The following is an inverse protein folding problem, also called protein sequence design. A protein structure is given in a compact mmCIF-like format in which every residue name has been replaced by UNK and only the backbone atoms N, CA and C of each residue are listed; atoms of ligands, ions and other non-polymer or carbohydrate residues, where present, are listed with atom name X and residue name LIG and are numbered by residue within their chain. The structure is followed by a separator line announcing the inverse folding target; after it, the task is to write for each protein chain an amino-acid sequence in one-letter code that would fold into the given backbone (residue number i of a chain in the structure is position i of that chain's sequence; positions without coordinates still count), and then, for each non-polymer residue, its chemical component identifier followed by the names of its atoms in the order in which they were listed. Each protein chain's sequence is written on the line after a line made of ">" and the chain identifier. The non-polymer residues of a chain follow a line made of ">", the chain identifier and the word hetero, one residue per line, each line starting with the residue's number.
data_IF_261886591856
#
_entry.id   IF_261886591856
#
_cell.length_a   1.000
_cell.length_b   1.000
_cell.length_c   1.000
_cell.angle_alpha   90.00
_cell.angle_beta   90.00
_cell.angle_gamma   90.00
#
_symmetry.space_group_name_H-M   'P 1'
#
loop_
_entity.id
_entity.type
_entity.pdbx_description
1 polymer ?
#
# COMPACT_ATOMS: atom_id res chain seq x y z
N UNK A 1 9.11 -3.10 -55.96
CA UNK A 1 9.14 -3.40 -57.58
C UNK A 1 9.37 -1.92 -58.30
N UNK A 2 8.55 -0.55 -58.08
CA UNK A 2 8.35 0.50 -58.80
C UNK A 2 9.97 1.17 -58.88
N UNK A 3 10.99 0.69 -58.13
CA UNK A 3 12.02 1.42 -58.01
C UNK A 3 13.76 0.84 -58.43
N UNK A 4 13.54 0.04 -59.09
CA UNK A 4 14.63 -0.50 -60.29
C UNK A 4 14.68 -0.15 -61.22
N UNK A 5 16.24 -0.61 -61.96
CA UNK A 5 16.73 -0.11 -63.29
C UNK A 5 15.56 -0.56 -63.96
N UNK A 6 15.13 0.35 -65.18
CA UNK A 6 14.04 -0.51 -66.23
C UNK A 6 14.54 -1.64 -66.55
N UNK A 7 15.61 -1.46 -67.60
CA UNK A 7 16.34 -2.74 -68.09
C UNK A 7 15.89 -4.01 -67.40
N UNK A 8 16.95 -3.91 -66.07
CA UNK A 8 16.86 -5.16 -64.56
C UNK A 8 15.34 -5.61 -64.18
N UNK A 9 14.34 -4.38 -64.28
CA UNK A 9 13.06 -4.68 -64.00
C UNK A 9 12.30 -5.83 -65.28
N UNK A 10 12.22 -4.98 -66.39
CA UNK A 10 12.02 -6.00 -67.89
C UNK A 10 12.51 -7.12 -67.77
N UNK A 11 14.03 -7.93 -67.52
CA UNK A 11 14.45 -9.02 -67.46
C UNK A 11 14.56 -9.61 -66.49
N UNK A 12 13.93 -9.44 -65.54
CA UNK A 12 13.54 -9.59 -63.87
C UNK A 12 11.67 -10.59 -64.23
N UNK A 13 11.13 -9.80 -64.99
CA UNK A 13 9.38 -10.15 -65.29
C UNK A 13 9.70 -11.41 -66.00
N UNK A 14 10.62 -11.24 -67.15
CA UNK A 14 10.59 -12.15 -68.11
C UNK A 14 10.68 -13.55 -67.32
N UNK A 15 11.52 -14.11 -66.61
CA UNK A 15 12.07 -14.91 -65.94
C UNK A 15 11.32 -15.59 -64.34
N UNK A 16 10.12 -14.84 -64.71
CA UNK A 16 8.90 -14.89 -63.33
C UNK A 16 9.32 -15.08 -61.93
N UNK A 17 10.27 -14.25 -61.63
CA UNK A 17 10.99 -14.04 -60.57
C UNK A 17 10.60 -13.29 -59.37
N UNK A 18 10.27 -13.62 -58.31
CA UNK A 18 9.40 -12.61 -57.32
C UNK A 18 10.86 -12.07 -56.16
N UNK A 19 11.17 -11.27 -57.06
CA UNK A 19 12.06 -10.24 -56.19
C UNK A 19 11.71 -9.84 -54.90
N UNK A 20 10.98 -9.36 -54.51
CA UNK A 20 10.27 -8.84 -53.28
C UNK A 20 10.40 -10.23 -52.65
N UNK A 21 10.08 -11.13 -52.25
CA UNK A 21 9.82 -12.28 -51.57
C UNK A 21 11.41 -12.65 -51.39
N UNK A 22 12.41 -12.77 -52.48
CA UNK A 22 13.57 -13.23 -52.63
C UNK A 22 14.68 -11.88 -51.41
N UNK A 23 14.60 -11.02 -51.82
CA UNK A 23 15.68 -9.76 -51.29
C UNK A 23 14.62 -9.81 -50.04
N UNK A 24 13.32 -10.07 -49.52
CA UNK A 24 12.81 -10.33 -48.48
C UNK A 24 13.83 -11.07 -47.39
N UNK A 25 13.93 -12.51 -47.83
CA UNK A 25 14.26 -13.94 -47.42
C UNK A 25 16.15 -13.89 -47.56
N UNK A 26 16.56 -12.89 -48.22
CA UNK A 26 18.01 -12.51 -47.91
C UNK A 26 19.12 -11.48 -47.33
N UNK A 27 17.73 -10.65 -47.19
CA UNK A 27 17.96 -8.94 -46.48
C UNK A 27 17.84 -9.62 -44.97
N UNK A 28 16.94 -10.29 -44.75
CA UNK A 28 16.53 -11.02 -43.86
C UNK A 28 17.03 -12.02 -42.88
N UNK A 29 17.25 -12.83 -44.36
CA UNK A 29 17.55 -14.71 -43.57
C UNK A 29 18.97 -15.11 -43.07
N UNK A 30 19.55 -15.92 -42.81
CA UNK A 30 20.67 -16.08 -42.22
C UNK A 30 21.33 -16.96 -43.18
N UNK A 31 20.70 -17.73 -43.89
CA UNK A 31 21.29 -19.06 -44.56
C UNK A 31 22.00 -18.15 -46.12
N UNK A 32 21.71 -17.12 -46.25
CA UNK A 32 22.98 -16.55 -47.91
C UNK A 32 22.87 -14.94 -47.18
N UNK A 33 23.68 -14.71 -46.37
CA UNK A 33 23.67 -12.77 -46.19
C UNK A 33 24.37 -11.81 -47.51
N UNK A 34 24.90 -12.87 -48.29
CA UNK A 34 25.52 -12.03 -49.44
C UNK A 34 24.90 -12.48 -50.69
N UNK A 35 23.99 -13.01 -50.83
CA UNK A 35 22.90 -13.88 -52.76
C UNK A 35 22.81 -11.93 -53.05
N UNK A 36 22.23 -11.23 -52.27
CA UNK A 36 21.54 -9.72 -52.66
C UNK A 36 23.20 -9.08 -53.48
N UNK A 37 24.18 -9.26 -52.91
CA UNK A 37 25.48 -8.40 -53.21
C UNK A 37 25.98 -9.67 -54.14
N UNK A 38 25.66 -10.86 -54.26
CA UNK A 38 26.32 -11.82 -55.57
C UNK A 38 25.55 -11.21 -56.98
N UNK A 39 23.84 -10.99 -56.53
CA UNK A 39 23.09 -10.31 -57.59
C UNK A 39 23.59 -8.92 -58.24
N UNK A 40 24.25 -8.15 -57.42
CA UNK A 40 24.24 -7.06 -57.75
C UNK A 40 25.56 -6.94 -58.15
N UNK A 41 26.47 -7.60 -57.93
CA UNK A 41 27.98 -7.92 -58.44
C UNK A 41 27.70 -8.19 -60.16
N UNK A 42 26.81 -9.29 -60.29
CA UNK A 42 26.71 -9.83 -61.54
C UNK A 42 25.88 -8.93 -62.60
N UNK A 43 25.27 -8.25 -62.39
CA UNK A 43 24.23 -7.06 -62.86
C UNK A 43 25.35 -6.16 -62.95
N UNK A 44 26.38 -5.45 -62.10
CA UNK A 44 27.29 -4.77 -62.84
C UNK A 44 28.15 -5.02 -63.79
N UNK A 45 28.13 -6.76 -64.12
CA UNK A 45 28.96 -6.88 -65.12
C UNK A 45 28.38 -7.11 -66.23
N UNK A 46 27.04 -7.38 -66.01
CA UNK A 46 25.74 -7.34 -67.55
C UNK A 46 25.36 -6.30 -67.93
N UNK A 47 25.39 -5.21 -66.89
CA UNK A 47 24.84 -3.70 -67.01
C UNK A 47 26.26 -3.34 -68.51
N UNK A 48 27.76 -3.29 -67.53
CA UNK A 48 28.68 -2.78 -68.32
C UNK A 48 29.30 -3.41 -69.51
N UNK A 49 28.67 -4.47 -69.83
CA UNK A 49 28.75 -5.73 -71.05
C UNK A 49 28.36 -5.23 -71.99
N UNK A 50 25.99 -4.36 -71.93
CA UNK A 50 25.38 -4.23 -72.58
C UNK A 50 26.03 -2.70 -73.27
N UNK A 51 25.96 -2.11 -71.89
CA UNK A 51 26.82 -0.52 -72.65
C UNK A 51 27.80 -0.61 -73.48
N UNK A 52 28.56 -1.44 -73.06
CA UNK A 52 29.94 -1.15 -73.92
C UNK A 52 29.47 -2.16 -75.46
N UNK A 53 28.44 -2.91 -75.57
CA UNK A 53 28.73 -3.35 -76.73
C UNK A 53 27.35 -2.28 -77.44
N UNK A 54 26.79 -1.68 -76.86
CA UNK A 54 26.32 -0.03 -77.62
C UNK A 54 26.97 0.76 -78.35
N UNK A 55 27.87 1.05 -76.85
CA UNK A 55 29.17 1.91 -77.96
C UNK A 55 30.08 1.68 -78.92
N UNK A 56 30.13 0.30 -79.15
CA UNK A 56 30.82 -0.10 -80.44
C UNK A 56 30.53 -1.82 -80.73
N UNK A 57 29.39 -1.30 -81.67
CA UNK A 57 29.10 -2.77 -82.30
C UNK A 57 30.33 -3.65 -82.93
N UNK A 58 30.04 -4.92 -82.37
CA UNK A 58 30.63 -6.35 -82.13
C UNK A 58 31.42 -6.30 -81.06
N UNK A 59 31.83 -5.49 -80.07
CA UNK A 59 32.75 -5.57 -78.99
C UNK A 59 32.92 -7.11 -78.27
N UNK A 60 31.59 -7.58 -78.35
CA UNK A 60 31.29 -9.08 -78.13
C UNK A 60 31.85 -10.47 -78.92
N UNK A 61 31.73 -10.25 -80.22
CA UNK A 61 32.30 -10.75 -81.58
C UNK A 61 33.86 -10.66 -81.84
N UNK A 62 34.45 -10.42 -81.16
CA UNK A 62 36.16 -9.64 -81.53
C UNK A 62 36.85 -11.31 -81.35
N UNK A 63 37.83 -11.47 -82.50
CA UNK A 63 38.57 -12.14 -82.45
C UNK A 63 39.80 -12.33 -81.33
N UNK A 64 39.82 -13.02 -80.68
CA UNK A 64 40.51 -13.22 -79.56
C UNK A 64 42.16 -13.61 -79.45
N UNK A 65 42.79 -13.61 -80.00
CA UNK A 65 43.89 -14.63 -80.33
C UNK A 65 44.77 -14.79 -79.02
N UNK A 66 45.26 -16.07 -79.27
CA UNK A 66 45.81 -16.35 -77.69
C UNK A 66 46.45 -15.66 -76.18
N UNK A 67 46.42 -14.61 -76.55
CA UNK A 67 47.30 -14.01 -75.88
C UNK A 67 46.87 -12.42 -75.31
N UNK A 68 46.15 -12.16 -75.76
CA UNK A 68 45.51 -10.70 -75.15
C UNK A 68 44.26 -10.54 -74.58
N UNK A 69 44.05 -9.86 -73.42
CA UNK A 69 42.71 -9.35 -72.52
C UNK A 69 42.06 -8.67 -74.10
N UNK A 70 41.36 -9.08 -74.69
CA UNK A 70 40.35 -8.44 -76.05
C UNK A 70 39.73 -7.28 -74.50
N UNK A 71 39.65 -6.02 -74.43
CA UNK A 71 38.60 -4.87 -74.01
C UNK A 71 38.62 -4.98 -72.26
N UNK A 72 39.33 -5.78 -71.75
CA UNK A 72 39.29 -6.26 -70.23
C UNK A 72 39.66 -4.95 -69.90
N UNK A 73 40.22 -3.60 -69.94
CA UNK A 73 40.77 -2.47 -69.59
C UNK A 73 39.63 -1.15 -69.52
N UNK A 74 39.11 -1.26 -70.89
CA UNK A 74 38.10 -0.76 -70.78
C UNK A 74 36.61 -1.23 -70.40
N UNK A 75 36.52 -2.45 -70.56
CA UNK A 75 35.25 -2.98 -69.18
C UNK A 75 35.43 -2.74 -68.40
N UNK A 76 36.57 -2.58 -67.43
CA UNK A 76 37.09 -2.32 -66.11
C UNK A 76 36.89 -1.19 -66.27
N UNK A 77 36.74 0.40 -66.85
CA UNK A 77 36.50 1.83 -66.99
C UNK A 77 35.21 2.01 -66.78
N UNK A 78 34.23 0.98 -67.99
CA UNK A 78 32.99 1.06 -68.36
C UNK A 78 32.25 0.65 -66.09
N UNK A 79 32.88 -0.34 -65.89
CA UNK A 79 32.27 -0.95 -64.55
C UNK A 79 32.78 -0.16 -63.40
N UNK A 80 33.67 0.70 -63.28
CA UNK A 80 34.13 2.02 -62.34
C UNK A 80 33.32 2.75 -62.69
N UNK A 81 32.83 3.22 -63.67
CA UNK A 81 32.31 4.37 -64.43
C UNK A 81 30.61 4.59 -64.06
N UNK A 82 30.44 3.28 -63.95
CA UNK A 82 28.49 3.32 -63.69
C UNK A 82 27.97 3.60 -62.30
N UNK A 83 27.17 3.94 -62.14
CA UNK A 83 25.63 3.67 -61.19
C UNK A 83 24.55 3.21 -61.79
N UNK A 84 24.12 2.53 -60.80
CA UNK A 84 22.65 1.67 -61.19
C UNK A 84 22.29 1.53 -59.97
N UNK A 85 19.99 1.08 -59.93
CA UNK A 85 19.92 0.85 -58.92
C UNK A 85 19.49 -0.76 -59.06
N UNK A 86 20.43 -1.91 -57.94
CA UNK A 86 20.42 -2.87 -57.90
C UNK A 86 19.46 -3.13 -56.81
N UNK A 87 19.55 -4.60 -56.56
CA UNK A 87 19.15 -5.58 -55.60
C UNK A 87 19.10 -4.92 -53.93
N UNK A 88 20.36 -4.75 -54.07
CA UNK A 88 20.58 -3.77 -52.04
C UNK A 88 20.45 -2.05 -52.47
N UNK A 89 19.50 -1.22 -53.78
CA UNK A 89 20.05 -0.35 -53.92
C UNK A 89 20.97 -0.02 -54.19
N UNK A 90 21.32 1.85 -54.57
CA UNK A 90 22.06 2.30 -55.40
C UNK A 90 23.08 1.66 -55.12
N UNK A 91 23.97 0.95 -56.17
CA UNK A 91 25.44 0.47 -56.47
C UNK A 91 26.31 1.49 -57.08
N UNK A 92 27.40 2.35 -56.41
CA UNK A 92 28.32 3.46 -57.42
C UNK A 92 29.73 2.84 -56.56
N UNK A 93 30.43 3.13 -57.40
CA UNK A 93 32.07 2.74 -58.01
C UNK A 93 32.54 3.78 -57.16
N UNK A 94 32.65 4.09 -55.79
CA UNK A 94 33.80 5.58 -55.15
C UNK A 94 35.27 4.94 -55.57
N UNK A 95 36.21 5.77 -55.92
CA UNK A 95 37.41 6.22 -55.74
C UNK A 95 38.15 6.95 -54.11
N UNK A 96 38.95 5.65 -53.76
CA UNK A 96 39.33 6.08 -52.66
C UNK A 96 40.83 6.04 -52.94
N UNK A 97 41.60 6.75 -51.50
CA UNK A 97 43.13 6.54 -51.63
C UNK A 97 43.44 6.03 -50.48
N UNK A 98 43.79 4.61 -50.60
CA UNK A 98 44.59 3.82 -49.50
C UNK A 98 45.58 4.66 -48.66
N UNK A 99 46.23 4.20 -47.83
CA UNK A 99 47.15 4.59 -47.06
C UNK A 99 48.98 4.98 -47.29
N UNK A 100 48.64 3.61 -48.22
CA UNK A 100 49.96 4.13 -49.47
C UNK A 100 50.08 4.79 -50.79
N UNK A 101 48.86 5.56 -50.87
CA UNK A 101 48.89 6.62 -51.92
C UNK A 101 48.01 5.87 -52.98
N UNK A 102 47.85 4.62 -52.95
CA UNK A 102 47.52 3.47 -54.58
C UNK A 102 45.99 4.11 -54.22
N UNK A 103 45.43 4.70 -55.58
CA UNK A 103 44.30 4.75 -55.74
C UNK A 103 43.14 3.13 -55.43
N UNK A 104 42.32 3.23 -54.94
CA UNK A 104 41.63 1.73 -54.57
C UNK A 104 40.32 2.08 -55.07
N UNK A 105 39.28 1.18 -56.29
CA UNK A 105 38.41 1.06 -56.38
C UNK A 105 37.23 0.86 -55.83
N UNK A 106 36.91 1.26 -54.17
CA UNK A 106 36.14 0.14 -53.69
C UNK A 106 34.43 0.98 -54.18
N UNK A 107 33.69 -0.27 -54.35
CA UNK A 107 32.26 -0.39 -54.63
C UNK A 107 31.49 -0.18 -53.54
N UNK A 108 31.26 1.13 -52.96
CA UNK A 108 31.06 2.00 -51.97
C UNK A 108 29.29 1.88 -52.00
N UNK A 109 28.54 1.02 -51.52
CA UNK A 109 27.20 0.35 -52.06
C UNK A 109 26.84 2.70 -50.87
N UNK A 110 25.96 3.10 -51.95
CA UNK A 110 24.66 4.49 -51.26
C UNK A 110 23.78 3.38 -50.42
N UNK A 111 24.48 3.88 -48.68
CA UNK A 111 23.69 2.44 -47.99
C UNK A 111 22.35 3.53 -47.34
N UNK A 112 21.92 4.56 -47.69
CA UNK A 112 21.05 5.21 -48.48
C UNK A 112 19.44 4.11 -48.59
N UNK A 113 18.99 3.79 -47.93
CA UNK A 113 17.74 3.04 -47.87
C UNK A 113 17.80 1.65 -47.82
N UNK A 114 18.43 0.78 -47.43
CA UNK A 114 18.26 0.03 -47.05
C UNK A 114 18.56 -0.22 -44.95
N UNK A 115 17.32 -0.92 -44.38
CA UNK A 115 17.14 -1.10 -43.62
C UNK A 115 17.99 -2.59 -42.94
N UNK A 116 19.16 -2.43 -42.13
CA UNK A 116 19.59 -3.78 -41.42
C UNK A 116 18.84 -4.25 -39.89
N UNK A 117 18.23 -5.49 -40.29
CA UNK A 117 17.49 -5.80 -38.80
C UNK A 117 18.85 -5.96 -37.85
N UNK A 118 18.76 -4.97 -36.70
CA UNK A 118 18.44 -5.06 -35.55
C UNK A 118 18.30 -6.29 -34.49
N UNK A 119 19.19 -7.39 -34.25
CA UNK A 119 18.37 -9.27 -33.87
C UNK A 119 19.64 -8.97 -32.52
N UNK A 120 18.88 -9.74 -31.64
CA UNK A 120 19.79 -10.55 -30.74
C UNK A 120 19.22 -11.97 -30.31
N UNK A 121 20.32 -12.38 -29.78
CA UNK A 121 20.29 -13.99 -29.50
C UNK A 121 19.48 -14.42 -27.95
N UNK A 122 17.86 -14.30 -28.05
CA UNK A 122 16.98 -15.01 -26.76
C UNK A 122 17.69 -16.13 -26.92
N UNK A 123 18.21 -16.47 -25.34
CA UNK A 123 18.47 -17.97 -24.99
C UNK A 123 17.12 -18.53 -24.81
N UNK A 124 15.57 -17.66 -24.18
CA UNK A 124 15.21 -18.52 -23.61
C UNK A 124 13.93 -19.17 -24.75
N UNK A 125 14.40 -18.56 -25.98
CA UNK A 125 13.52 -19.01 -27.23
C UNK A 125 14.45 -19.89 -28.18
N UNK A 126 15.79 -19.59 -27.90
CA UNK A 126 16.98 -20.18 -28.77
C UNK A 126 16.78 -20.01 -30.08
N UNK A 127 16.25 -18.50 -29.96
CA UNK A 127 16.26 -18.10 -31.46
C UNK A 127 16.66 -16.32 -31.25
N UNK A 128 17.16 -15.85 -32.68
CA UNK A 128 17.28 -14.60 -32.90
C UNK A 128 15.76 -13.66 -32.94
N UNK A 129 16.12 -13.08 -32.45
CA UNK A 129 14.50 -11.97 -32.38
C UNK A 129 15.26 -10.35 -32.43
N UNK A 130 14.62 -9.94 -33.85
CA UNK A 130 14.83 -8.30 -33.89
C UNK A 130 13.89 -7.72 -33.32
N UNK A 131 14.71 -6.25 -33.09
CA UNK A 131 14.06 -5.17 -32.01
C UNK A 131 14.09 -4.06 -32.50
N UNK A 132 14.61 -3.82 -34.11
CA UNK A 132 14.65 -2.85 -34.54
C UNK A 132 15.46 -2.64 -35.87
N UNK A 133 15.44 -1.48 -36.93
CA UNK A 133 16.40 -1.50 -38.08
C UNK A 133 17.38 -0.44 -37.50
N UNK A 134 18.03 -0.33 -38.47
CA UNK A 134 19.01 0.84 -38.80
C UNK A 134 19.28 0.98 -39.93
N UNK A 135 18.99 2.28 -40.24
CA UNK A 135 19.04 2.89 -41.56
C UNK A 135 19.87 3.91 -41.65
N UNK A 136 20.26 4.22 -43.20
CA UNK A 136 21.08 5.46 -43.41
C UNK A 136 20.38 6.16 -43.99
N UNK A 137 20.46 7.13 -43.73
CA UNK A 137 19.43 9.11 -44.58
C UNK A 137 20.71 9.07 -46.07
N UNK A 138 20.33 9.61 -46.88
CA UNK A 138 21.21 10.08 -47.82
C UNK A 138 21.79 10.68 -47.91
N UNK A 139 22.13 11.51 -46.20
CA UNK A 139 22.96 12.29 -46.17
C UNK A 139 24.54 11.41 -45.32
N UNK A 140 24.10 10.19 -45.70
CA UNK A 140 24.95 9.43 -44.62
C UNK A 140 24.99 9.12 -43.34
N UNK A 141 24.21 9.97 -42.52
CA UNK A 141 23.66 9.75 -41.30
C UNK A 141 22.78 8.97 -41.07
N UNK A 142 22.97 7.83 -39.81
CA UNK A 142 22.54 7.17 -39.64
C UNK A 142 21.39 6.84 -38.42
N UNK A 143 20.41 6.41 -38.74
CA UNK A 143 19.51 6.57 -37.64
C UNK A 143 18.66 5.43 -37.26
N UNK A 144 18.76 5.06 -35.73
CA UNK A 144 18.62 3.47 -35.18
C UNK A 144 17.32 3.92 -34.82
N UNK A 145 16.28 3.03 -35.44
CA UNK A 145 14.89 2.75 -35.12
C UNK A 145 14.75 1.44 -34.54
N UNK A 146 14.07 1.39 -33.06
CA UNK A 146 13.79 0.23 -32.26
C UNK A 146 12.62 0.08 -32.38
N UNK A 147 12.35 -0.64 -32.78
CA UNK A 147 10.35 -0.76 -32.37
C UNK A 147 10.80 -1.91 -30.94
N UNK A 148 11.35 -2.11 -30.25
CA UNK A 148 11.23 -3.25 -28.50
C UNK A 148 12.42 -2.08 -27.88
N UNK A 149 12.30 -1.91 -26.94
CA UNK A 149 13.38 -1.70 -25.63
C UNK A 149 13.99 -3.22 -25.45
N UNK A 150 15.16 -3.31 -25.67
CA UNK A 150 16.32 -4.23 -25.68
C UNK A 150 16.44 -3.95 -24.21
N UNK A 151 16.12 -5.25 -23.29
CA UNK A 151 16.12 -5.47 -21.89
C UNK A 151 17.68 -6.52 -21.78
N UNK A 152 18.47 -5.84 -21.59
CA UNK A 152 19.85 -7.50 -21.18
C UNK A 152 19.40 -7.60 -19.76
N UNK A 153 19.25 -8.52 -18.97
CA UNK A 153 19.26 -9.16 -17.95
C UNK A 153 20.36 -9.26 -17.34
N UNK A 154 21.15 -8.51 -16.92
CA UNK A 154 22.59 -8.27 -15.91
C UNK A 154 23.81 -7.30 -16.54
N UNK A 155 23.30 -6.85 -17.37
CA UNK A 155 23.88 -5.26 -17.01
C UNK A 155 23.74 -3.95 -16.35
N UNK A 156 24.06 -4.30 -14.66
CA UNK A 156 23.96 -2.98 -14.57
C UNK A 156 24.85 -1.88 -14.57
N UNK A 157 24.44 -1.18 -15.21
CA UNK A 157 25.39 0.05 -15.62
C UNK A 157 25.97 0.77 -14.44
N UNK A 158 27.29 0.54 -14.65
CA UNK A 158 28.29 1.25 -14.09
C UNK A 158 28.01 1.86 -12.91
N UNK A 159 28.07 1.23 -11.39
CA UNK A 159 27.33 1.49 -9.91
C UNK A 159 28.52 2.92 -10.18
N UNK A 160 27.88 4.30 -9.65
CA UNK A 160 28.61 5.40 -9.57
C UNK A 160 29.71 5.10 -8.21
N UNK A 161 31.54 5.19 -8.43
CA UNK A 161 31.80 5.41 -7.61
C UNK A 161 31.46 6.37 -6.48
N UNK A 162 30.46 7.47 -6.52
CA UNK A 162 30.10 7.87 -5.39
C UNK A 162 28.47 7.09 -4.71
N UNK A 163 27.97 6.27 -5.07
CA UNK A 163 27.28 5.60 -4.85
C UNK A 163 25.87 6.18 -4.86
N UNK A 164 25.67 7.50 -5.78
CA UNK A 164 24.64 7.97 -6.48
C UNK A 164 23.42 7.36 -7.11
N UNK A 165 24.05 6.12 -7.61
CA UNK A 165 23.22 4.97 -8.38
C UNK A 165 22.43 4.32 -7.61
N UNK A 166 22.61 4.39 -6.09
CA UNK A 166 21.23 2.95 -6.01
C UNK A 166 20.50 3.59 -6.01
N UNK A 167 19.08 2.07 -5.90
CA UNK A 167 17.89 2.69 -5.80
C UNK A 167 17.56 2.88 -4.65
N UNK A 168 16.05 3.48 -4.67
CA UNK A 168 15.96 3.46 -3.24
C UNK A 168 15.51 1.90 -2.63
N UNK A 169 15.58 1.96 -1.77
CA UNK A 169 15.21 0.52 -0.66
C UNK A 169 16.81 0.19 -0.69
N UNK A 170 17.89 0.59 -1.08
CA UNK A 170 19.39 -0.36 -1.34
C UNK A 170 20.28 0.96 -0.54
N UNK A 171 21.04 0.78 0.27
CA UNK A 171 22.02 1.78 0.06
C UNK A 171 23.79 1.30 -0.57
N UNK A 172 24.73 2.21 -0.02
CA UNK A 172 25.61 2.38 -0.97
C UNK A 172 26.73 1.47 0.43
N UNK A 173 27.14 0.47 0.48
CA UNK A 173 28.08 0.21 0.86
C UNK A 173 30.09 0.83 0.30
N UNK A 174 30.57 1.51 1.26
CA UNK A 174 31.72 1.81 0.01
C UNK A 174 32.55 0.38 0.28
N UNK A 175 33.02 0.02 1.25
CA UNK A 175 33.56 -1.50 1.49
C UNK A 175 33.24 -2.37 0.47
N UNK A 176 32.37 -2.58 0.12
CA UNK A 176 32.10 -3.93 -0.79
C UNK A 176 32.25 -2.88 -2.28
N UNK A 177 31.94 -1.62 -2.30
CA UNK A 177 31.44 -1.35 -3.35
C UNK A 177 30.27 -1.75 -4.32
N UNK A 178 29.15 -2.31 -3.45
CA UNK A 178 27.91 -2.19 -4.22
C UNK A 178 26.61 -2.08 -3.62
N UNK A 179 25.38 -2.15 -4.13
CA UNK A 179 24.30 -0.94 -3.29
C UNK A 179 23.48 -2.61 -2.64
N UNK A 180 23.91 -2.73 -1.44
CA UNK A 180 22.96 -3.74 0.01
C UNK A 180 21.47 -3.42 -0.19
N UNK A 181 20.90 -4.47 0.27
CA UNK A 181 19.59 -3.87 0.98
C UNK A 181 19.67 -3.58 2.40
N UNK A 182 18.96 -2.83 2.22
CA UNK A 182 18.47 -2.40 3.92
C UNK A 182 17.94 -3.63 4.75
N UNK A 183 18.55 -3.97 6.03
CA UNK A 183 17.78 -4.91 6.72
C UNK A 183 16.60 -4.45 7.69
N UNK A 184 16.23 -5.83 7.93
CA UNK A 184 14.84 -5.25 8.80
C UNK A 184 14.90 -4.09 9.49
N UNK A 185 13.68 -2.94 9.67
CA UNK A 185 13.43 -2.33 10.68
C UNK A 185 14.04 -1.07 9.83
N UNK A 186 14.63 -0.98 9.02
CA UNK A 186 15.61 -0.47 8.23
C UNK A 186 14.85 0.47 6.62
N UNK A 187 15.29 1.23 6.29
CA UNK A 187 14.61 1.99 5.14
C UNK A 187 15.35 2.64 4.36
N UNK A 188 15.21 2.97 3.38
CA UNK A 188 15.99 3.97 2.13
C UNK A 188 14.83 4.81 1.06
N UNK A 189 14.64 5.60 1.17
CA UNK A 189 13.82 6.04 0.86
C UNK A 189 14.04 6.94 -0.76
N UNK A 190 15.22 7.00 -0.86
CA UNK A 190 16.27 8.35 -1.78
C UNK A 190 17.00 7.30 -2.36
N UNK A 191 17.15 7.76 -3.62
CA UNK A 191 18.15 7.06 -4.49
C UNK A 191 19.50 7.89 -4.33
N UNK A 192 20.61 6.58 -4.33
CA UNK A 192 22.18 7.12 -3.98
C UNK A 192 22.24 6.88 -2.58
N UNK A 193 21.46 6.61 -1.41
CA UNK A 193 21.52 6.35 -0.36
C UNK A 193 23.13 5.98 0.16
N UNK A 194 23.63 6.47 1.46
CA UNK A 194 25.17 6.09 1.29
C UNK A 194 24.80 5.09 2.75
N UNK A 195 23.47 5.33 3.09
CA UNK A 195 23.23 4.91 4.74
C UNK A 195 21.68 4.16 4.86
N UNK A 196 20.97 3.26 5.67
CA UNK A 196 19.75 3.33 6.00
C UNK A 196 19.63 3.96 6.61
N UNK A 197 18.19 4.50 7.19
CA UNK A 197 17.57 5.47 8.27
C UNK A 197 16.64 4.27 8.93
N UNK A 198 16.82 4.26 10.54
CA UNK A 198 15.64 3.24 10.69
C UNK A 198 14.52 3.93 10.67
N UNK A 199 13.27 2.84 10.73
CA UNK A 199 12.29 3.13 10.85
C UNK A 199 12.12 4.02 12.00
N UNK A 200 10.85 5.24 11.60
CA UNK A 200 10.73 6.19 13.12
C UNK A 200 9.63 5.37 13.85
N UNK A 201 9.60 5.77 15.29
CA UNK A 201 8.71 5.23 16.12
C UNK A 201 7.48 5.28 15.49
N UNK A 202 6.21 4.51 16.09
CA UNK A 202 4.90 3.85 15.58
C UNK A 202 4.85 3.58 13.84
N UNK A 203 6.19 3.21 13.54
CA UNK A 203 6.43 2.31 12.13
C UNK A 203 7.23 1.37 11.89
N UNK A 204 7.22 0.57 11.26
CA UNK A 204 8.01 -0.75 11.30
C UNK A 204 8.50 -0.94 9.73
N UNK A 205 8.94 -2.09 9.74
CA UNK A 205 9.73 -2.67 8.16
C UNK A 205 10.08 -4.32 8.44
N UNK A 206 8.83 -5.14 8.10
CA UNK A 206 9.26 -6.55 8.54
C UNK A 206 9.54 -7.43 7.22
N UNK A 207 10.06 -6.49 6.31
CA UNK A 207 10.89 -7.19 5.26
C UNK A 207 12.61 -6.42 4.89
N UNK A 208 13.50 -6.84 3.93
CA UNK A 208 14.48 -6.27 3.61
C UNK A 208 13.94 -5.58 2.76
N UNK A 209 15.23 -4.30 2.27
CA UNK A 209 14.21 -3.79 1.15
C UNK A 209 13.07 -2.65 1.29
N UNK A 210 13.47 -2.41 2.17
CA UNK A 210 12.16 -1.01 2.55
C UNK A 210 12.72 0.22 1.69
N UNK A 211 11.29 0.49 1.33
CA UNK A 211 11.39 1.84 0.47
C UNK A 211 11.02 2.96 1.50
N UNK A 212 9.74 2.61 2.05
CA UNK A 212 9.48 3.26 3.18
C UNK A 212 9.29 2.45 4.81
N UNK A 213 8.47 2.96 5.86
CA UNK A 213 7.75 2.33 6.85
C UNK A 213 6.68 2.10 6.99
N UNK A 214 5.60 0.78 7.34
CA UNK A 214 4.90 0.78 7.29
C UNK A 214 4.49 1.15 8.55
N UNK A 215 3.21 2.08 8.76
CA UNK A 215 2.32 2.46 10.07
C UNK A 215 2.35 1.42 10.51
N UNK A 216 2.34 0.88 12.19
CA UNK A 216 1.48 0.33 13.15
C UNK A 216 -0.33 0.29 12.57
N UNK A 217 -0.37 -1.24 12.67
CA UNK A 217 -2.37 -1.11 12.71
C UNK A 217 -3.01 -0.69 13.95
N UNK A 218 -4.16 -0.17 13.83
CA UNK A 218 -4.84 -0.25 15.21
C UNK A 218 -4.75 -1.61 15.89
N UNK A 219 -4.72 -1.49 17.46
CA UNK A 219 -4.47 -2.57 18.00
C UNK A 219 -2.74 -2.99 17.88
N UNK A 220 -1.95 -2.13 17.73
CA UNK A 220 -0.77 -2.24 17.64
C UNK A 220 0.11 -0.71 18.00
N UNK A 221 1.29 -0.56 18.80
CA UNK A 221 2.46 0.58 18.66
C UNK A 221 3.42 0.07 18.67
N UNK A 222 4.67 1.08 18.42
CA UNK A 222 6.21 1.02 18.48
C UNK A 222 6.51 2.09 18.83
N UNK A 223 7.25 2.29 20.34
CA UNK A 223 7.76 3.11 20.92
C UNK A 223 9.18 2.90 21.37
N UNK A 224 10.06 2.49 19.71
CA UNK A 224 11.46 1.67 19.96
C UNK A 224 11.66 2.20 18.22
N UNK A 225 12.71 2.80 17.86
CA UNK A 225 13.08 2.92 16.53
C UNK A 225 14.15 2.15 15.96
N UNK A 226 13.91 1.45 14.63
CA UNK A 226 14.83 0.29 13.89
C UNK A 226 13.67 -0.92 13.92
N UNK A 227 12.68 -1.17 14.22
CA UNK A 227 12.09 -2.22 14.51
C UNK A 227 11.53 -2.85 13.11
N UNK A 228 11.14 -4.23 13.03
CA UNK A 228 10.76 -4.98 12.14
C UNK A 228 9.45 -5.67 12.08
N UNK A 229 8.82 -5.47 13.49
CA UNK A 229 7.31 -5.29 13.65
C UNK A 229 7.04 -4.28 14.71
N UNK A 230 5.54 -4.21 15.17
CA UNK A 230 5.04 -3.34 15.93
C UNK A 230 4.26 -4.45 17.19
N UNK A 231 4.86 -3.98 18.42
CA UNK A 231 4.50 -4.48 19.57
C UNK A 231 2.24 -4.78 19.40
N UNK A 232 2.14 -5.74 20.13
CA UNK A 232 0.72 -5.79 19.96
C UNK A 232 0.54 -5.00 21.49
N UNK A 233 -0.76 -4.48 21.26
CA UNK A 233 -1.12 -3.69 22.76
C UNK A 233 -1.89 -4.81 23.68
N UNK A 234 -1.77 -4.46 25.20
CA UNK A 234 -1.58 -5.70 26.39
C UNK A 234 -3.34 -5.52 26.01
N UNK A 235 -3.77 -6.99 26.92
CA UNK A 235 -5.16 -7.74 26.46
C UNK A 235 -6.32 -6.91 27.04
N UNK A 236 -7.25 -6.94 25.92
CA UNK A 236 -8.15 -5.86 26.11
C UNK A 236 -8.27 -5.03 25.72
N UNK A 237 -6.96 -4.25 25.72
CA UNK A 237 -6.34 -2.82 24.53
C UNK A 237 -6.78 -2.84 23.39
N UNK A 238 -6.73 -1.56 22.70
CA UNK A 238 -6.35 -1.05 21.50
C UNK A 238 -5.63 0.04 21.53
N UNK A 239 -5.13 0.40 19.83
CA UNK A 239 -4.73 1.55 20.03
C UNK A 239 -5.53 2.47 18.80
N UNK A 240 -5.93 3.05 19.25
CA UNK A 240 -6.86 3.75 18.29
C UNK A 240 -6.62 4.12 17.01
N UNK A 241 -5.61 4.95 17.24
CA UNK A 241 -5.02 5.51 16.16
C UNK A 241 -3.83 4.70 15.66
N UNK A 242 -3.74 4.98 14.24
CA UNK A 242 -2.56 4.35 12.67
C UNK A 242 -1.49 4.85 13.51
N UNK A 243 0.13 4.08 13.51
CA UNK A 243 1.20 4.72 14.08
C UNK A 243 1.43 4.79 15.49
N UNK A 244 0.60 4.28 16.40
CA UNK A 244 0.89 4.48 17.35
C UNK A 244 2.13 4.65 18.25
N UNK A 245 3.15 5.47 19.23
CA UNK A 245 4.21 5.78 19.58
C UNK A 245 4.56 5.27 20.54
N UNK A 246 3.56 4.96 21.30
CA UNK A 246 4.06 4.62 23.07
C UNK A 246 2.45 3.65 23.60
N UNK A 247 2.90 2.48 24.37
CA UNK A 247 2.16 1.91 25.13
C UNK A 247 0.78 2.48 25.58
N UNK A 248 1.09 3.78 25.99
CA UNK A 248 0.14 4.40 26.51
C UNK A 248 -0.98 5.44 25.52
N UNK A 249 -0.98 4.67 24.44
CA UNK A 249 -2.07 4.98 23.28
C UNK A 249 -3.06 3.65 23.41
N UNK A 250 -2.50 2.77 24.06
CA UNK A 250 -3.28 1.61 23.75
C UNK A 250 -4.46 1.48 25.44
N UNK A 251 -6.10 2.22 24.67
CA UNK A 251 -6.59 2.03 25.54
C UNK A 251 -7.85 0.90 25.78
N UNK A 252 -8.52 0.84 26.80
CA UNK A 252 -9.85 -0.22 26.91
C UNK A 252 -10.55 -0.13 25.59
N UNK A 253 -11.08 -1.42 25.24
CA UNK A 253 -12.19 -1.80 24.18
C UNK A 253 -13.16 -1.99 24.95
N UNK A 254 -13.92 -1.57 24.40
CA UNK A 254 -15.53 -1.69 25.39
C UNK A 254 -16.13 -2.19 25.49
N UNK A 255 -16.62 -2.12 26.49
CA UNK A 255 -16.61 -3.37 27.46
C UNK A 255 -15.54 -3.70 28.12
N UNK A 256 -15.15 -3.37 28.45
CA UNK A 256 -13.86 -3.19 29.20
C UNK A 256 -12.98 -2.09 30.14
N UNK A 257 -12.63 -2.16 31.15
CA UNK A 257 -12.19 -1.06 32.09
C UNK A 257 -10.86 -1.18 32.82
N UNK A 258 -10.32 -0.04 33.41
CA UNK A 258 -9.30 -0.12 34.63
C UNK A 258 -10.11 0.64 35.61
N UNK A 259 -9.58 0.29 37.01
CA UNK A 259 -9.89 0.96 38.04
C UNK A 259 -8.79 2.58 37.92
N UNK A 260 -7.80 2.10 37.96
CA UNK A 260 -6.20 2.82 38.21
C UNK A 260 -6.69 3.89 36.90
N UNK A 261 -7.23 3.86 35.95
CA UNK A 261 -7.57 4.63 34.57
C UNK A 261 -5.86 4.62 33.89
N UNK A 262 -4.90 4.05 34.09
CA UNK A 262 -3.79 4.35 33.69
C UNK A 262 -3.96 3.32 32.28
N UNK A 263 -3.47 3.86 31.10
CA UNK A 263 -3.94 3.36 29.59
C UNK A 263 -2.66 2.30 29.54
N UNK A 264 -2.38 1.70 28.76
CA UNK A 264 -0.87 0.68 28.10
C UNK A 264 -0.65 -0.62 28.98
N UNK A 265 -2.16 -1.15 29.79
CA UNK A 265 -2.36 -2.34 30.96
C UNK A 265 -3.53 -2.92 30.34
N UNK A 266 -3.29 -4.20 30.47
CA UNK A 266 -4.34 -4.99 30.52
C UNK A 266 -5.54 -4.43 31.04
N UNK A 267 -7.18 -4.56 30.24
CA UNK A 267 -7.89 -4.08 30.63
C UNK A 267 -9.02 -5.22 31.01
N UNK A 268 -10.07 -4.82 32.32
CA UNK A 268 -11.10 -6.08 32.82
C UNK A 268 -12.15 -5.84 32.39
N UNK A 269 -12.79 -6.78 32.57
CA UNK A 269 -14.33 -7.44 31.71
C UNK A 269 -15.01 -6.04 32.48
N UNK A 270 -16.35 -5.57 31.87
CA UNK A 270 -17.20 -4.84 32.57
C UNK A 270 -17.58 -5.73 33.94
N UNK A 271 -18.13 -4.97 34.90
CA UNK A 271 -18.92 -5.32 36.25
C UNK A 271 -20.26 -5.36 35.42
N UNK A 272 -20.93 -6.80 35.98
CA UNK A 272 -21.97 -7.06 36.18
C UNK A 272 -23.46 -5.45 36.47
N UNK A 273 -24.47 -5.27 35.82
CA UNK A 273 -25.01 -4.59 35.69
C UNK A 273 -24.69 -2.75 35.56
N UNK A 274 -23.05 -3.07 34.97
CA UNK A 274 -22.56 -1.59 34.28
C UNK A 274 -22.27 -1.61 33.37
N UNK A 275 -21.91 -0.26 32.78
CA UNK A 275 -21.92 -0.21 31.23
C UNK A 275 -20.56 0.41 30.62
N UNK A 276 -19.76 0.15 30.25
CA UNK A 276 -18.30 0.25 29.94
C UNK A 276 -18.37 0.73 28.32
N UNK A 277 -17.74 2.09 28.30
CA UNK A 277 -17.52 2.62 27.01
C UNK A 277 -16.16 2.45 26.58
N UNK A 278 -15.25 1.62 27.52
CA UNK A 278 -13.74 1.32 27.02
C UNK A 278 -13.02 2.69 27.56
N UNK A 279 -11.98 3.13 26.41
CA UNK A 279 -10.90 4.43 27.13
C UNK A 279 -10.44 4.16 28.38
N UNK A 280 -10.66 4.87 29.28
CA UNK A 280 -10.04 5.46 30.61
C UNK A 280 -11.07 5.64 31.42
N UNK A 281 -12.45 5.82 30.86
CA UNK A 281 -13.87 5.80 31.58
C UNK A 281 -13.68 4.97 32.64
N UNK A 282 -14.56 5.76 33.92
CA UNK A 282 -14.87 4.39 34.62
C UNK A 282 -16.44 4.00 34.70
N UNK A 283 -16.82 2.79 34.26
CA UNK A 283 -18.04 1.93 34.15
C UNK A 283 -18.97 2.99 34.72
N UNK A 284 -20.07 3.01 34.03
CA UNK A 284 -21.44 3.73 34.76
C UNK A 284 -22.27 2.47 35.23
N UNK A 285 -23.66 2.77 35.54
CA UNK A 285 -24.51 1.89 36.04
C UNK A 285 -25.40 1.90 34.81
N UNK A 286 -25.95 0.73 34.14
CA UNK A 286 -27.01 0.58 33.40
C UNK A 286 -27.91 1.05 33.44
N UNK A 287 -29.31 0.89 33.39
CA UNK A 287 -30.21 1.35 33.28
C UNK A 287 -31.00 -0.05 34.42
N UNK A 288 -32.02 0.46 35.49
CA UNK A 288 -32.70 -0.56 36.29
C UNK A 288 -31.44 -0.60 37.71
N UNK A 289 -29.72 -0.37 37.45
CA UNK A 289 -28.44 -0.27 38.31
C UNK A 289 -28.51 0.46 39.16
N UNK A 290 -27.95 0.63 40.35
CA UNK A 290 -27.34 1.75 41.29
C UNK A 290 -25.88 1.22 41.21
N UNK A 291 -25.51 2.35 41.29
CA UNK A 291 -23.37 2.08 41.73
C UNK A 291 -22.92 3.23 42.16
N UNK A 292 -22.15 3.17 43.07
CA UNK A 292 -21.42 4.48 43.63
C UNK A 292 -19.82 3.88 43.68
N UNK A 293 -19.17 4.29 43.23
CA UNK A 293 -17.68 4.58 42.78
C UNK A 293 -17.07 4.80 44.03
N UNK A 294 -17.63 5.81 45.34
CA UNK A 294 -16.79 5.66 46.44
C UNK A 294 -16.38 4.25 47.50
N UNK A 295 -17.11 3.39 46.96
CA UNK A 295 -17.14 2.00 47.44
C UNK A 295 -15.73 1.48 47.40
N UNK A 296 -15.20 2.10 46.22
CA UNK A 296 -14.08 1.39 45.65
C UNK A 296 -12.72 1.79 45.79
N UNK A 297 -11.64 1.09 47.01
CA UNK A 297 -10.37 1.49 47.00
C UNK A 297 -9.52 1.42 45.89
N UNK A 298 -9.54 2.77 45.83
CA UNK A 298 -8.77 2.69 44.58
C UNK A 298 -6.88 2.70 44.88
N UNK A 299 -6.65 2.64 46.18
CA UNK A 299 -5.25 2.32 46.59
C UNK A 299 -4.78 0.85 46.48
N UNK A 300 -5.75 0.13 46.54
CA UNK A 300 -5.73 -1.52 45.90
C UNK A 300 -5.08 -1.52 44.64
N UNK A 301 -4.10 -2.21 43.90
CA UNK A 301 -3.30 -2.54 42.79
C UNK A 301 -4.58 -3.15 41.87
N UNK A 302 -4.89 -2.67 40.18
CA UNK A 302 -5.53 -3.55 39.72
C UNK A 302 -5.04 -5.03 39.67
N UNK A 303 -6.03 -6.09 39.74
CA UNK A 303 -6.06 -7.37 39.87
C UNK A 303 -7.29 -8.05 39.29
N UNK A 304 -7.20 -9.61 38.84
CA UNK A 304 -8.43 -10.34 38.65
C UNK A 304 -9.28 -10.36 40.25
N UNK A 305 -8.44 -10.19 41.19
CA UNK A 305 -9.40 -10.42 42.63
C UNK A 305 -9.89 -9.35 42.76
N UNK A 306 -9.52 -8.46 42.20
CA UNK A 306 -9.75 -6.76 43.03
C UNK A 306 -11.10 -6.69 41.97
N UNK A 307 -10.77 -6.99 40.13
CA UNK A 307 -12.35 -7.65 39.79
C UNK A 307 -13.52 -8.22 39.87
N UNK A 308 -13.14 -9.46 40.45
CA UNK A 308 -14.22 -10.05 40.64
C UNK A 308 -14.87 -9.84 42.14
N UNK A 309 -13.75 -9.19 43.19
CA UNK A 309 -14.71 -8.72 44.14
C UNK A 309 -15.63 -7.03 43.97
N UNK A 310 -15.41 -6.73 42.74
CA UNK A 310 -16.17 -5.25 42.46
C UNK A 310 -17.25 -5.99 41.03
N UNK A 311 -17.44 -6.30 40.49
CA UNK A 311 -17.99 -7.28 39.61
C UNK A 311 -19.34 -7.32 40.62
N UNK A 312 -19.44 -7.59 41.81
CA UNK A 312 -20.32 -8.22 42.42
C UNK A 312 -21.07 -7.03 43.56
N UNK A 313 -19.90 -6.12 43.97
CA UNK A 313 -20.41 -5.14 44.93
C UNK A 313 -20.76 -3.85 44.40
N UNK A 314 -20.04 -3.65 43.04
CA UNK A 314 -20.12 -1.76 42.67
C UNK A 314 -21.43 -2.06 41.95
N UNK A 315 -21.94 -2.58 41.80
CA UNK A 315 -23.30 -2.38 40.66
C UNK A 315 -24.49 -3.40 41.43
N UNK A 316 -25.98 -2.75 42.08
CA UNK A 316 -26.63 -3.45 42.75
C UNK A 316 -28.18 -2.65 41.75
N UNK A 317 -28.31 -3.94 41.45
CA UNK A 317 -30.33 -4.13 41.03
C UNK A 317 -30.93 -3.26 41.76
N UNK A 318 -31.81 -2.22 41.22
CA UNK A 318 -32.92 -1.30 42.10
C UNK A 318 -33.73 -2.55 41.89
N UNK A 319 -34.72 -2.22 43.28
CA UNK A 319 -35.86 -3.17 43.25
C UNK A 319 -36.71 -2.35 42.61
N UNK A 320 -37.03 -1.68 42.09
CA UNK A 320 -37.99 -0.55 40.96
C UNK A 320 -37.00 -0.15 39.89
N UNK A 321 -37.13 -1.07 38.70
CA UNK A 321 -36.25 -0.42 37.72
C UNK A 321 -36.30 1.00 37.46
N UNK A 322 -37.73 1.49 37.17
CA UNK A 322 -37.61 2.94 36.96
C UNK A 322 -37.11 4.09 37.80
N UNK A 323 -36.51 3.64 38.88
CA UNK A 323 -36.12 4.94 39.65
C UNK A 323 -34.88 4.77 39.75
N UNK A 324 -33.86 3.77 38.87
CA UNK A 324 -32.72 3.86 38.68
C UNK A 324 -32.20 3.95 37.02
N UNK A 325 -32.60 5.40 36.69
CA UNK A 325 -32.37 5.63 35.48
C UNK A 325 -30.93 6.57 35.57
N UNK A 326 -29.97 6.01 34.28
CA UNK A 326 -28.61 6.11 34.26
C UNK A 326 -29.12 7.11 33.00
N UNK A 327 -28.77 8.65 33.38
CA UNK A 327 -29.03 10.04 32.76
C UNK A 327 -27.64 9.86 32.28
N UNK A 328 -27.52 9.51 31.27
CA UNK A 328 -26.15 10.38 30.63
C UNK A 328 -26.55 10.91 29.52
N UNK A 329 -26.59 12.53 29.28
CA UNK A 329 -27.18 13.02 28.58
C UNK A 329 -26.17 13.44 27.33
N UNK A 330 -27.05 13.04 26.45
CA UNK A 330 -26.41 13.11 24.95
C UNK A 330 -26.56 14.07 24.26
N UNK A 331 -24.80 14.79 23.89
CA UNK A 331 -24.37 14.90 23.12
C UNK A 331 -23.46 16.03 22.69
N UNK A 332 -22.53 15.51 21.70
CA UNK A 332 -21.34 16.43 21.20
C UNK A 332 -21.43 18.13 20.73
N UNK A 333 -21.64 18.78 21.46
CA UNK A 333 -21.85 20.38 20.87
C UNK A 333 -20.13 19.98 19.59
N UNK A 334 -20.86 19.86 18.48
CA UNK A 334 -19.91 20.11 17.81
C UNK A 334 -19.25 21.75 17.16
N UNK A 335 -18.16 21.73 17.56
CA UNK A 335 -17.18 22.75 17.56
C UNK A 335 -17.35 23.14 15.99
N UNK A 336 -17.23 23.91 15.23
CA UNK A 336 -16.87 24.87 14.28
C UNK A 336 -16.11 25.98 14.84
N UNK A 337 -14.40 25.19 14.34
CA UNK A 337 -13.26 25.88 14.14
C UNK A 337 -12.28 25.96 13.58
N UNK A 338 -12.27 26.50 12.86
CA UNK A 338 -11.16 26.59 11.91
C UNK A 338 -9.74 25.95 12.34
N UNK A 339 -8.73 25.21 11.43
CA UNK A 339 -7.62 24.60 11.99
C UNK A 339 -6.25 25.55 11.31
N UNK A 340 -5.35 26.03 12.91
CA UNK A 340 -3.98 26.43 12.34
C UNK A 340 -3.25 25.76 13.67
N UNK A 341 -2.74 24.85 13.14
CA UNK A 341 -1.13 24.55 13.69
C UNK A 341 -0.94 24.18 15.27
N UNK A 342 0.39 23.71 14.95
CA UNK A 342 0.38 22.15 15.74
C UNK A 342 1.07 21.88 16.83
N UNK A 343 0.32 20.23 17.16
CA UNK A 343 1.08 19.24 18.17
C UNK A 343 0.85 20.00 19.63
N UNK A 344 -0.33 19.40 20.37
CA UNK A 344 0.18 19.05 21.63
C UNK A 344 -1.27 17.99 21.93
N UNK A 345 -0.79 17.08 22.85
CA UNK A 345 -1.65 15.70 23.06
C UNK A 345 -3.56 16.25 22.83
N UNK A 346 -3.87 15.24 22.30
CA UNK A 346 -5.79 15.70 22.42
C UNK A 346 -5.50 15.25 23.36
N UNK A 347 -6.57 16.27 24.66
CA UNK A 347 -7.70 16.30 25.70
C UNK A 347 -8.62 15.66 25.41
N UNK A 348 -8.02 13.92 25.76
CA UNK A 348 -8.88 13.44 26.19
C UNK A 348 -9.44 12.90 27.72
N UNK A 349 -9.12 14.21 28.54
CA UNK A 349 -9.52 14.95 29.90
C UNK A 349 -11.49 15.09 29.34
N UNK A 350 -11.85 14.48 29.10
CA UNK A 350 -13.42 14.48 29.40
C UNK A 350 -13.39 13.87 30.73
N UNK A 351 -13.50 14.73 31.46
CA UNK A 351 -14.31 14.35 32.75
C UNK A 351 -15.53 13.91 32.32
N UNK A 352 -15.75 12.48 32.41
CA UNK A 352 -17.16 11.97 31.69
C UNK A 352 -17.81 12.44 32.87
N UNK A 353 -18.87 13.17 32.29
CA UNK A 353 -19.67 13.94 33.00
C UNK A 353 -20.26 12.61 33.80
N UNK A 354 -20.74 12.78 34.98
CA UNK A 354 -20.83 11.54 36.08
C UNK A 354 -22.07 11.32 35.73
N UNK A 355 -22.11 10.43 34.83
CA UNK A 355 -23.52 9.14 35.19
C UNK A 355 -23.80 8.92 36.22
N UNK A 356 -24.38 9.74 36.98
CA UNK A 356 -25.11 9.05 38.38
C UNK A 356 -26.36 8.66 38.52
N UNK A 357 -26.22 7.49 38.89
CA UNK A 357 -27.83 6.81 39.23
C UNK A 357 -28.55 7.88 40.28
N UNK A 358 -29.64 8.83 39.24
CA UNK A 358 -30.29 9.85 40.13
C UNK A 358 -30.90 9.62 41.17
N UNK A 359 -30.17 9.43 42.05
CA UNK A 359 -31.10 8.79 43.54
C UNK A 359 -31.90 10.07 44.22
N UNK A 360 -32.47 11.03 43.27
CA UNK A 360 -33.68 12.15 43.84
C UNK A 360 -34.73 11.56 43.31
N UNK A 361 -35.34 10.87 42.34
CA UNK A 361 -36.44 9.92 42.15
C UNK A 361 -36.44 9.66 43.65
N UNK A 362 -36.88 10.51 44.44
CA UNK A 362 -38.12 9.86 45.51
C UNK A 362 -38.52 8.27 45.60
N UNK A 363 -37.89 7.93 47.17
CA UNK A 363 -38.11 6.71 47.18
C UNK A 363 -39.71 6.71 47.50
N UNK A 364 -40.24 5.35 47.23
CA UNK A 364 -42.09 5.51 47.56
C UNK A 364 -42.83 5.95 49.18
N UNK A 365 -43.60 6.78 48.97
CA UNK A 365 -43.72 6.98 50.33
C UNK A 365 -43.82 6.34 51.22
N UNK A 366 -42.87 6.68 52.50
CA UNK A 366 -42.78 6.20 53.45
C UNK A 366 -41.30 5.10 53.38
N UNK A 367 -40.46 4.95 52.65
CA UNK A 367 -39.24 4.57 52.19
C UNK A 367 -37.92 5.61 52.50
N UNK A 368 -36.87 5.67 52.71
CA UNK A 368 -35.85 5.93 52.96
C UNK A 368 -34.26 4.78 53.03
N UNK A 369 -33.06 5.54 53.04
CA UNK A 369 -31.87 5.25 52.59
C UNK A 369 -31.35 4.00 51.08
N UNK A 370 -30.28 3.95 51.29
CA UNK A 370 -30.09 3.55 49.50
C UNK A 370 -30.27 2.43 49.51
N UNK A 371 -30.94 2.69 48.43
CA UNK A 371 -32.31 1.73 47.17
C UNK A 371 -32.95 1.74 47.80
N UNK A 372 -33.80 2.51 48.80
CA UNK A 372 -35.24 2.65 49.41
C UNK A 372 -34.96 1.23 50.19
N UNK A 373 -33.89 0.81 50.72
CA UNK A 373 -33.86 -0.48 51.02
C UNK A 373 -34.44 -0.75 53.18
N UNK A 374 -34.55 0.90 53.50
CA UNK A 374 -35.01 1.30 55.14
C UNK A 374 -36.58 2.03 55.03
N UNK A 375 -37.60 1.68 55.83
CA UNK A 375 -38.78 2.55 55.88
C UNK A 375 -38.02 3.88 56.67
N UNK A 376 -39.07 4.62 56.44
CA UNK A 376 -39.15 6.01 56.87
C UNK A 376 -39.20 6.39 58.30
N UNK A 377 -38.79 7.00 58.87
CA UNK A 377 -39.05 7.26 60.44
C UNK A 377 -40.29 8.01 60.22
N UNK A 378 -41.26 6.71 61.09
CA UNK A 378 -42.78 6.48 61.39
C UNK A 378 -43.29 5.85 60.64
N UNK A 379 -42.62 4.12 59.75
CA UNK A 379 -43.06 3.24 59.33
C UNK A 379 -42.13 2.27 59.59
N UNK A 380 -42.76 1.17 59.77
CA UNK A 380 -42.44 0.01 60.00
C UNK A 380 -42.73 -0.97 58.47
N UNK A 381 -41.60 -2.20 59.08
CA UNK A 381 -41.45 -2.93 57.75
C UNK A 381 -42.33 -4.30 58.00
N UNK A 382 -43.39 -4.47 57.15
CA UNK A 382 -43.78 -5.26 57.22
C UNK A 382 -44.07 -6.14 56.09
N UNK A 383 -43.75 -7.68 56.03
CA UNK A 383 -43.86 -8.25 54.45
C UNK A 383 -43.53 -7.69 53.46
N UNK A 384 -42.78 -6.75 53.18
CA UNK A 384 -42.20 -6.02 52.12
C UNK A 384 -42.61 -4.86 51.47
N UNK A 385 -43.52 -4.13 52.91
CA UNK A 385 -43.90 -2.78 52.86
C UNK A 385 -44.03 -2.29 53.66
N UNK A 386 -44.02 -1.05 53.90
CA UNK A 386 -43.29 0.43 55.08
C UNK A 386 -44.94 0.62 55.52
N UNK A 387 -45.47 0.05 56.57
CA UNK A 387 -46.60 0.92 57.29
C UNK A 387 -46.50 1.87 58.17
N UNK A 388 -47.55 2.44 58.07
CA UNK A 388 -47.05 3.63 58.97
C UNK A 388 -47.94 3.25 60.31
N UNK A 389 -46.66 3.80 61.24
CA UNK A 389 -46.75 3.70 62.75
C UNK A 389 -48.15 4.26 63.31
N UNK A 390 -49.68 3.59 63.29
CA UNK A 390 -50.21 4.33 64.11
C UNK A 390 -50.49 4.92 65.26
N UNK A 391 -50.36 5.76 65.71
CA UNK A 391 -50.67 6.64 67.19
C UNK A 391 -51.75 5.37 68.62
N UNK A 392 -51.30 5.02 69.23
CA UNK A 392 -52.39 4.20 69.78
C UNK A 392 -53.71 4.75 70.47
N UNK A 393 -54.12 6.07 69.98
CA UNK A 393 -54.80 6.96 70.79
C UNK A 393 -56.22 5.94 70.23
N UNK A 394 -56.42 4.83 69.89
CA UNK A 394 -57.84 4.56 69.56
C UNK A 394 -57.72 3.38 70.64
N UNK A 395 -56.69 2.45 70.44
CA UNK A 395 -56.39 1.33 72.00
C UNK A 395 -56.80 2.00 73.18
N UNK A 396 -55.85 3.33 73.43
CA UNK A 396 -56.39 3.81 74.56
C UNK A 396 -57.49 4.54 75.16
N UNK A 397 -58.42 4.98 73.63
CA UNK A 397 -59.38 6.17 74.05
C UNK A 397 -60.70 4.88 74.31
N UNK A 398 -60.57 3.78 73.29
CA UNK A 398 -61.56 2.91 72.81
C UNK A 398 -61.58 1.97 74.45
N UNK A 399 -60.74 1.55 75.23
CA UNK A 399 -59.87 1.09 76.13
C UNK A 399 -60.89 1.46 77.60
N UNK A 400 -60.72 2.76 77.73
CA UNK A 400 -60.84 3.39 78.61
C UNK A 400 -62.11 3.57 78.44
N UNK A 401 -62.87 4.27 77.92
CA UNK A 401 -64.35 4.73 77.60
C UNK A 401 -65.31 3.32 78.08
N UNK A 402 -64.49 1.92 77.45
CA UNK A 402 -65.47 0.55 77.54
C UNK A 402 -65.04 0.00 79.08
N UNK A 403 -64.03 0.70 79.80
CA UNK A 403 -64.08 0.01 81.42
C UNK A 403 -64.44 1.19 82.15
N UNK A 404 -64.71 2.99 81.45
CA UNK A 404 -65.85 3.66 82.10
C UNK A 404 -67.44 2.77 82.30
N UNK A 405 -67.59 2.36 81.18
CA UNK A 405 -69.25 1.77 80.72
C UNK A 405 -69.24 0.62 81.98
N UNK A 406 -68.16 -0.12 81.88
CA UNK A 406 -68.41 -1.40 82.87
C UNK A 406 -68.59 -0.82 84.31
N UNK A 407 -67.60 -0.11 84.22
CA UNK A 407 -67.84 0.51 85.71
C UNK A 407 -69.49 0.97 85.92
N UNK A 408 -69.89 1.98 85.03
CA UNK A 408 -70.75 2.65 85.27
C UNK A 408 -71.74 1.39 85.83
N UNK A 409 -71.93 0.35 84.68
CA UNK A 409 -72.87 -0.40 84.53
C UNK A 409 -73.02 -1.21 85.88
N UNK A 410 -71.71 -1.60 86.24
CA UNK A 410 -71.34 -2.66 87.21
C UNK A 410 -71.96 -1.07 88.92
N UNK A 411 -71.70 0.01 88.89
CA UNK A 411 -72.07 0.93 90.09
C UNK A 411 -73.73 0.65 90.10
N UNK A 412 -74.74 1.44 89.00
CA UNK A 412 -75.69 0.94 88.85
C UNK A 412 -76.37 -0.26 89.37
N UNK A 413 -75.84 -1.04 88.45
CA UNK A 413 -76.23 -2.60 88.90
C UNK A 413 -76.51 -2.97 90.59
N UNK A 414 -75.43 -2.81 91.06
CA UNK A 414 -75.31 -2.56 92.99
C UNK A 414 -76.34 -2.00 93.50
N UNK A 415 -75.81 -0.50 92.84
CA UNK A 415 -76.91 0.13 93.68
C UNK A 415 -78.43 0.10 93.35
N UNK A 416 -78.80 -0.55 91.66
CA UNK A 416 -80.28 -1.25 92.05
C UNK A 416 -80.84 -2.52 92.88
N UNK A 417 -79.83 -3.49 93.21
CA UNK A 417 -79.94 -4.20 94.43
C UNK A 417 -80.06 -4.06 95.81
N UNK A 418 -79.86 -3.12 96.38
CA UNK A 418 -80.27 -2.40 97.44
C UNK A 418 -81.67 -1.51 97.20
#
# INVERSE_FOLDING_TARGET
>A
ASDLDPLLAEKLQAADFDLEEWIAESVGGRDFPFAVYTYDAVWALALALARSEEEVEGWLEGDCGLHINCHGKELVQQIRGQSFRGASGMVKFNREENSDGETVFNANRDGSGISFPIEYWNSSLSAWVAVGQYEEDENGLGGLNLHSTLVWPGFVTVKPEDGSGCPASLYYNSSTTQCEPCGDGSFSAVRGSTSCKQCPRGQFCGKPNCVSCDSCTVDQYQDEEGQSECEICPPNTVAQTRGSVTVESCLCKEGYYRRDRLPGRECFMCPAGGVCLGGTAKPYPANGYWGDWSLVDLDVPDSEIARKAIHYTLFHECRIREHCSSSCTDEPSALQGNISSPVTLPDYLVESHPCRSELANQCPKGREGRVCSSCKSGFFLLSDKCMTCQKPEILFVGGTVLCIIVFWYIINRVVASK
#
